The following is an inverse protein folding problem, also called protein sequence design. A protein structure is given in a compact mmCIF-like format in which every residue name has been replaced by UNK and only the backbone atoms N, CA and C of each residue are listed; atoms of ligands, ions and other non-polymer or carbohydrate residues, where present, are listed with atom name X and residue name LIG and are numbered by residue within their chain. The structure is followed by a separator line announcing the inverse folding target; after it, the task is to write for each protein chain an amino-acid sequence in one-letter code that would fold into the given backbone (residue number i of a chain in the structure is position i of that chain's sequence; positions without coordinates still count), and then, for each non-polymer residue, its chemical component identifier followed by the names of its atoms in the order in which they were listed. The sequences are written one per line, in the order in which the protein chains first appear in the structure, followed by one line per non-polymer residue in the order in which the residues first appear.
data_IF_830360818404
#
_entry.id   IF_830360818404
#
_cell.length_a   1.000
_cell.length_b   1.000
_cell.length_c   1.000
_cell.angle_alpha   90.00
_cell.angle_beta   90.00
_cell.angle_gamma   90.00
#
_symmetry.space_group_name_H-M   'P 1'
#
loop_
_entity.id
_entity.type
_entity.pdbx_description
1 polymer ?
#
# COMPACT_ATOMS: atom_id res chain seq x y z
N UNK A 1 11.16 -6.62 12.70
CA UNK A 1 12.01 -5.95 12.30
C UNK A 1 12.24 -4.05 12.98
N UNK A 2 13.70 -4.20 13.32
CA UNK A 2 13.58 -2.46 13.62
C UNK A 2 12.93 -1.22 12.82
N UNK A 3 12.86 -0.30 13.16
CA UNK A 3 12.36 0.24 12.55
C UNK A 3 13.39 1.00 11.32
N UNK A 4 14.65 1.57 11.62
CA UNK A 4 15.63 1.52 10.25
C UNK A 4 15.24 0.54 9.45
N UNK A 5 15.01 -0.99 9.81
CA UNK A 5 15.16 -2.05 8.81
C UNK A 5 13.69 -1.49 7.44
N UNK A 6 12.48 -1.45 8.78
CA UNK A 6 11.84 -1.15 7.52
C UNK A 6 11.33 0.11 6.79
N UNK A 7 12.50 1.02 7.25
CA UNK A 7 12.19 2.28 6.15
C UNK A 7 13.35 1.71 5.08
N UNK A 8 14.34 1.16 5.35
CA UNK A 8 15.04 0.81 4.38
C UNK A 8 14.52 -0.07 3.05
N UNK A 9 13.96 -0.60 3.36
CA UNK A 9 13.24 -1.91 2.58
C UNK A 9 11.90 -1.40 1.94
N UNK A 10 11.13 -0.40 2.48
CA UNK A 10 10.01 0.48 1.45
C UNK A 10 10.43 1.52 0.95
N UNK A 11 12.27 2.22 1.21
CA UNK A 11 12.39 2.98 0.52
C UNK A 11 13.15 2.02 -0.81
N UNK A 12 13.23 0.88 -0.45
CA UNK A 12 13.76 0.34 -1.98
C UNK A 12 12.56 -0.02 -2.55
N UNK A 13 11.57 0.21 -2.49
CA UNK A 13 10.01 -0.49 -2.99
C UNK A 13 9.60 0.90 -3.34
N UNK A 14 9.90 1.83 -2.82
CA UNK A 14 9.60 3.47 -3.48
C UNK A 14 10.34 3.59 -4.47
N UNK A 15 11.80 3.30 -4.63
CA UNK A 15 12.36 3.19 -5.86
C UNK A 15 12.16 2.60 -6.95
N UNK A 16 11.41 1.24 -6.90
CA UNK A 16 10.88 0.82 -7.58
C UNK A 16 9.26 0.93 -8.13
N UNK A 17 8.46 1.31 -7.31
CA UNK A 17 7.09 2.24 -7.24
C UNK A 17 7.31 3.23 -8.33
N UNK A 18 8.41 4.45 -8.35
CA UNK A 18 8.58 5.54 -8.73
C UNK A 18 9.10 4.94 -10.75
N UNK A 19 9.87 4.11 -10.51
CA UNK A 19 10.54 3.66 -11.53
C UNK A 19 8.80 2.42 -12.50
N UNK A 20 8.50 2.10 -11.91
CA UNK A 20 6.88 1.17 -12.68
C UNK A 20 5.75 2.26 -12.62
N UNK A 21 5.82 3.29 -12.30
CA UNK A 21 4.56 4.52 -12.23
C UNK A 21 4.88 4.71 -13.22
N UNK A 22 6.03 5.34 -13.68
CA UNK A 22 6.14 6.05 -15.29
C UNK A 22 5.94 4.98 -16.14
N UNK A 23 6.52 3.54 -16.55
CA UNK A 23 5.86 2.98 -17.38
C UNK A 23 4.38 2.33 -17.53
N UNK A 24 3.43 2.08 -16.22
CA UNK A 24 2.59 2.15 -16.03
C UNK A 24 1.27 3.17 -16.42
N UNK A 25 1.56 3.87 -16.17
CA UNK A 25 0.91 5.36 -16.51
C UNK A 25 0.34 5.43 -18.25
N UNK A 26 1.51 4.75 -19.15
CA UNK A 26 1.05 5.28 -20.09
C UNK A 26 -0.27 4.08 -20.81
N UNK A 27 -0.71 2.97 -19.88
CA UNK A 27 -1.83 2.35 -20.06
C UNK A 27 -2.80 2.31 -19.00
N UNK A 28 -2.84 3.57 -18.47
CA UNK A 28 -4.12 4.46 -17.71
C UNK A 28 -3.99 3.12 -16.43
N UNK A 29 -3.15 2.80 -15.77
CA UNK A 29 -2.86 1.93 -14.23
C UNK A 29 -2.02 2.52 -13.59
N UNK A 30 -2.17 2.28 -12.16
CA UNK A 30 -1.58 2.81 -11.12
C UNK A 30 -1.37 2.13 -9.88
N UNK A 31 -0.34 1.29 -9.55
CA UNK A 31 -0.11 0.56 -8.53
C UNK A 31 0.68 1.21 -7.65
N UNK A 32 0.02 1.65 -6.62
CA UNK A 32 0.73 2.50 -5.29
C UNK A 32 1.68 1.44 -4.54
N UNK A 33 2.91 0.96 -4.95
CA UNK A 33 3.35 -0.70 -4.63
C UNK A 33 3.97 0.32 -3.03
N UNK A 34 4.27 1.15 -2.71
CA UNK A 34 4.75 1.48 -1.70
C UNK A 34 3.35 1.47 -0.86
N UNK A 35 2.62 1.88 -0.48
CA UNK A 35 1.79 2.12 0.18
C UNK A 35 1.10 0.41 0.70
N UNK A 36 0.70 -0.40 -0.59
CA UNK A 36 0.64 -2.07 -0.60
C UNK A 36 1.54 -2.23 0.19
N UNK A 37 2.42 -1.93 0.47
CA UNK A 37 3.74 -2.73 1.16
C UNK A 37 3.77 -2.56 2.60
N UNK A 38 3.36 -1.03 2.95
CA UNK A 38 2.89 -0.78 4.15
C UNK A 38 1.95 -1.65 4.52
N UNK A 39 0.71 -1.06 3.84
CA UNK A 39 -0.32 -2.17 4.88
C UNK A 39 -0.47 -3.55 4.78
N UNK A 40 0.33 -3.78 3.82
CA UNK A 40 0.78 -6.06 4.03
C UNK A 40 1.86 -6.28 5.33
N UNK A 41 2.37 -5.18 5.68
CA UNK A 41 3.47 -4.79 6.69
C UNK A 41 2.49 -4.59 8.22
N UNK A 42 2.23 -3.76 8.04
CA UNK A 42 1.21 -3.48 9.40
C UNK A 42 0.00 -4.91 9.56
N UNK A 43 -0.15 -5.34 8.41
CA UNK A 43 -1.70 -6.67 8.47
C UNK A 43 -1.42 -7.59 9.31
N UNK A 44 0.47 -8.16 8.61
CA UNK A 44 0.96 -9.18 9.30
C UNK A 44 1.80 -9.27 10.33
N UNK A 45 1.79 -7.69 10.93
CA UNK A 45 2.67 -7.59 12.37
C UNK A 45 1.64 -8.13 13.46
N UNK A 46 2.79 -9.05 14.29
CA UNK A 46 1.82 -8.91 15.46
C UNK A 46 2.25 -8.03 16.63
N UNK A 47 2.76 -6.94 16.26
CA UNK A 47 2.61 -6.12 17.34
C UNK A 47 2.00 -5.07 16.48
N UNK A 48 0.94 -3.84 17.34
CA UNK A 48 0.25 -2.71 16.67
C UNK A 48 1.34 -2.17 16.33
N UNK A 49 1.53 -1.21 15.33
CA UNK A 49 2.32 0.02 14.97
C UNK A 49 1.74 1.35 15.85
N UNK A 50 2.93 1.58 16.14
CA UNK A 50 2.54 3.05 17.15
C UNK A 50 1.87 4.33 15.77
N UNK A 51 0.89 4.83 15.96
CA UNK A 51 0.64 6.17 15.50
C UNK A 51 1.73 7.14 15.00
N UNK A 52 2.64 7.32 16.02
CA UNK A 52 4.00 8.22 15.79
C UNK A 52 5.05 7.03 14.89
N UNK A 53 5.14 5.79 14.68
CA UNK A 53 5.76 5.43 13.83
C UNK A 53 5.15 5.17 12.75
N UNK A 54 3.65 5.49 12.37
CA UNK A 54 3.30 5.29 11.43
C UNK A 54 3.23 6.96 10.49
N UNK A 55 3.46 8.10 11.51
CA UNK A 55 3.35 9.42 10.78
C UNK A 55 4.57 10.28 10.23
N UNK A 56 5.80 9.27 11.22
CA UNK A 56 7.27 9.64 11.10
C UNK A 56 7.51 8.96 9.61
N UNK A 57 6.85 7.62 9.62
CA UNK A 57 7.33 6.86 7.93
C UNK A 57 6.57 7.91 7.58
N UNK A 58 5.12 8.20 7.10
CA UNK A 58 4.69 8.31 6.08
C UNK A 58 5.38 10.21 5.85
N UNK A 59 5.81 11.04 6.66
CA UNK A 59 6.45 11.91 6.48
C UNK A 59 7.82 11.99 5.55
N UNK A 60 8.58 10.82 5.82
CA UNK A 60 9.60 10.37 5.22
C UNK A 60 9.46 10.27 4.10
N UNK A 61 8.30 9.29 3.73
CA UNK A 61 7.95 8.89 2.38
C UNK A 61 7.33 10.17 1.82
N UNK A 62 6.92 11.02 2.07
CA UNK A 62 6.36 12.27 1.37
C UNK A 62 7.69 13.10 1.06
N UNK A 63 8.61 13.15 1.69
CA UNK A 63 9.85 13.95 1.45
C UNK A 63 10.54 13.25 0.25
N UNK A 64 10.87 11.83 -0.22
CA UNK A 64 11.39 11.08 -0.94
C UNK A 64 10.59 10.66 -2.21
N UNK A 65 8.99 10.46 -2.33
CA UNK A 65 8.26 10.25 -3.07
C UNK A 65 8.15 11.64 -3.88
N UNK A 66 7.91 11.91 -5.42
CA UNK A 66 7.29 12.54 -6.36
C UNK A 66 5.80 12.80 -5.77
N UNK A 67 5.43 12.62 -4.86
CA UNK A 67 4.23 12.79 -4.26
C UNK A 67 3.74 13.71 -3.59
N UNK A 68 2.28 14.26 -3.28
CA UNK A 68 2.35 15.53 -2.26
C UNK A 68 2.55 15.10 -0.83
N UNK A 69 2.58 16.46 -0.42
CA UNK A 69 3.20 16.64 1.32
C UNK A 69 2.27 16.17 2.13
N UNK A 70 2.30 14.87 2.82
CA UNK A 70 0.83 14.65 3.15
C UNK A 70 0.32 13.58 3.03
N UNK A 71 0.42 13.07 2.05
CA UNK A 71 -0.41 12.15 1.47
C UNK A 71 -0.34 10.84 2.22
N UNK A 72 1.29 10.74 2.08
CA UNK A 72 1.55 9.10 2.61
C UNK A 72 1.45 9.51 3.65
N UNK A 73 1.63 10.51 4.45
CA UNK A 73 1.63 10.57 6.32
C UNK A 73 -0.45 10.55 6.01
N UNK A 74 -1.13 10.56 5.88
CA UNK A 74 -2.12 10.56 6.29
C UNK A 74 -3.08 9.17 6.06
N UNK A 75 -2.70 8.44 4.84
CA UNK A 75 -2.86 7.77 4.40
C UNK A 75 -1.81 6.09 5.16
N UNK A 76 -1.05 6.47 5.28
CA UNK A 76 -0.59 5.43 6.36
C UNK A 76 -1.12 5.72 7.75
N UNK A 77 -1.12 6.71 8.57
CA UNK A 77 -1.60 6.55 9.74
C UNK A 77 -3.49 6.44 9.79
N UNK A 78 -4.07 6.17 8.73
CA UNK A 78 -4.95 5.93 9.02
C UNK A 78 -5.20 3.99 8.60
N UNK A 79 -4.26 3.78 7.76
CA UNK A 79 -5.08 2.13 7.54
C UNK A 79 -3.78 1.87 9.39
N UNK A 80 -2.64 1.97 9.18
CA UNK A 80 -2.13 1.69 10.80
C UNK A 80 -3.48 1.78 11.32
N UNK A 81 -4.12 2.82 11.49
CA UNK A 81 -5.22 2.99 12.56
C UNK A 81 -6.18 1.87 11.87
N UNK A 82 -6.78 1.61 11.54
CA UNK A 82 -7.79 0.94 10.75
C UNK A 82 -7.38 -0.55 11.26
N UNK A 83 -6.42 -1.02 10.59
CA UNK A 83 -5.93 -2.53 10.53
C UNK A 83 -5.76 -2.51 12.45
N UNK A 84 -4.94 -1.82 13.27
CA UNK A 84 -4.76 -2.17 14.64
C UNK A 84 -5.96 -2.26 15.24
N UNK A 85 -6.82 -1.24 15.05
CA UNK A 85 -8.44 -1.25 16.02
C UNK A 85 -9.04 -2.29 15.31
N UNK A 86 -8.86 -3.37 14.02
CA UNK A 86 -9.33 -4.47 14.03
C UNK A 86 -8.51 -5.83 13.72
N UNK A 87 -7.31 -5.68 14.40
CA UNK A 87 -6.49 -6.58 14.34
C UNK A 87 -6.99 -8.28 14.23
N UNK A 88 -7.71 -8.35 15.49
CA UNK A 88 -8.60 -9.55 15.50
C UNK A 88 -9.51 -9.68 14.37
N UNK A 89 -10.42 -8.93 13.72
CA UNK A 89 -11.19 -9.31 12.92
C UNK A 89 -10.43 -9.90 11.72
N UNK A 90 -9.17 -9.03 11.34
CA UNK A 90 -8.17 -9.40 9.84
C UNK A 90 -8.21 -10.34 9.96
N UNK A 91 -7.46 -11.01 11.02
CA UNK A 91 -7.06 -12.83 11.60
C UNK A 91 -8.24 -13.73 10.89
N UNK A 92 -9.55 -13.54 11.12
CA UNK A 92 -10.96 -14.13 10.76
C UNK A 92 -11.15 -14.35 9.23
N UNK A 93 -10.71 -13.10 8.79
CA UNK A 93 -11.25 -12.78 7.02
C UNK A 93 -10.52 -13.98 6.30
N UNK A 94 -11.29 -13.84 5.21
CA UNK A 94 -10.47 -15.04 4.30
C UNK A 94 -9.43 -13.96 3.51
N UNK A 95 -8.75 -14.56 2.49
CA UNK A 95 -7.61 -14.05 1.99
C UNK A 95 -8.41 -13.56 0.94
N UNK A 96 -9.13 -13.80 0.43
CA UNK A 96 -9.84 -12.86 -0.86
C UNK A 96 -10.69 -11.34 -0.56
N UNK A 97 -11.29 -11.57 1.23
CA UNK A 97 -11.78 -10.66 1.64
C UNK A 97 -10.62 -9.16 1.81
N UNK A 98 -9.37 -9.83 2.35
CA UNK A 98 -8.25 -9.02 2.53
C UNK A 98 -7.24 -8.49 1.49
N UNK A 99 -8.00 -9.01 0.14
CA UNK A 99 -7.11 -8.82 -1.08
C UNK A 99 -8.18 -7.49 -1.32
N UNK A 100 -9.62 -7.54 -2.06
CA UNK A 100 -10.51 -6.60 -2.12
C UNK A 100 -10.25 -5.61 -1.08
N UNK A 101 -10.03 -5.93 0.05
CA UNK A 101 -9.63 -4.22 0.82
C UNK A 101 -8.15 -3.41 0.84
N UNK A 102 -7.09 -3.96 0.75
CA UNK A 102 -5.99 -3.44 0.01
C UNK A 102 -6.22 -2.81 -1.69
N UNK A 103 -6.78 -4.13 -2.25
CA UNK A 103 -7.36 -3.16 -3.62
C UNK A 103 -8.09 -1.91 -3.55
N UNK A 104 -8.90 -1.98 -2.78
CA UNK A 104 -9.91 -0.61 -2.92
C UNK A 104 -9.21 0.43 -2.14
N UNK A 105 -8.68 -0.16 -1.14
CA UNK A 105 -8.01 1.37 -0.70
C UNK A 105 -5.95 2.08 -1.24
N UNK A 106 -6.39 0.98 -1.88
CA UNK A 106 -5.09 1.28 -2.97
C UNK A 106 -5.59 2.02 -4.28
N UNK A 107 -6.48 1.62 -4.49
CA UNK A 107 -7.66 2.80 -5.92
C UNK A 107 -8.12 4.03 -5.04
N UNK A 108 -8.08 4.02 -3.98
CA UNK A 108 -8.40 5.56 -2.90
C UNK A 108 -7.15 5.84 -2.64
N UNK A 109 -5.97 5.65 -2.44
CA UNK A 109 -4.72 6.11 -2.67
C UNK A 109 -4.60 7.11 -3.88
N UNK A 110 -5.09 6.18 -4.79
CA UNK A 110 -4.93 6.55 -6.58
C UNK A 110 -5.59 7.81 -6.81
N UNK A 111 -6.89 7.59 -6.17
CA UNK A 111 -8.07 8.70 -6.55
C UNK A 111 -8.03 10.13 -5.44
N UNK A 112 -7.23 10.02 -4.69
CA UNK A 112 -6.91 10.87 -3.58
C UNK A 112 -5.40 11.62 -4.40
N UNK A 113 -4.65 10.57 -5.24
CA UNK A 113 -3.15 11.31 -5.72
C UNK A 113 -3.86 12.14 -6.69
N UNK A 114 -5.24 12.04 -7.76
CA UNK A 114 -5.29 12.33 -8.88
C UNK A 114 -6.42 13.21 -8.78
N UNK A 115 -6.82 13.30 -7.65
CA UNK A 115 -7.95 14.78 -7.14
C UNK A 115 -6.97 16.27 -7.08
N UNK A 116 -5.48 15.44 -6.42
CA UNK A 116 -4.65 16.51 -6.50
C UNK A 116 -3.71 17.26 -7.58
N UNK A 117 -3.26 15.89 -8.63
CA UNK A 117 -2.97 16.43 -9.69
C UNK A 117 -3.63 16.92 -10.53
N UNK A 118 -4.78 16.29 -11.12
CA UNK A 118 -5.74 16.82 -12.16
C UNK A 118 -7.32 17.36 -11.56
N UNK A 119 -7.23 18.20 -10.79
CA UNK A 119 -8.34 19.27 -11.00
C UNK A 119 -9.56 19.11 -11.93
N UNK A 120 -9.08 19.08 -12.67
CA UNK A 120 -9.79 19.31 -14.23
C UNK A 120 -9.90 18.21 -14.82
N UNK A 121 -8.87 17.44 -15.20
CA UNK A 121 -8.78 15.96 -16.09
C UNK A 121 -8.33 14.93 -15.15
N UNK A 122 -9.63 14.81 -14.26
CA UNK A 122 -9.21 13.10 -13.29
C UNK A 122 -10.10 12.02 -14.26
N UNK A 123 -9.15 11.18 -14.27
CA UNK A 123 -9.59 10.16 -15.59
C UNK A 123 -10.27 8.80 -14.50
N UNK A 124 -11.69 8.90 -14.93
CA UNK A 124 -12.48 8.07 -14.08
C UNK A 124 -12.15 6.20 -14.56
N UNK A 125 -11.47 6.41 -15.94
CA UNK A 125 -10.85 5.11 -16.54
C UNK A 125 -9.89 4.43 -15.85
N UNK A 126 -9.09 5.49 -15.63
CA UNK A 126 -7.46 4.94 -14.97
C UNK A 126 -8.01 4.62 -13.13
N UNK A 127 -9.07 5.48 -12.66
CA UNK A 127 -9.27 4.91 -11.24
C UNK A 127 -10.13 3.56 -11.61
N UNK A 128 -10.50 3.32 -12.62
CA UNK A 128 -11.48 1.92 -12.59
C UNK A 128 -10.38 0.72 -12.74
N UNK A 129 -9.86 1.30 -13.67
CA UNK A 129 -8.65 -0.04 -14.14
C UNK A 129 -7.53 -0.41 -13.13
N UNK A 130 -7.42 0.89 -12.54
CA UNK A 130 -6.35 0.42 -11.62
C UNK A 130 -6.98 -0.12 -10.13
N UNK A 131 -8.44 -0.11 -10.13
CA UNK A 131 -8.63 -0.39 -8.80
C UNK A 131 -8.82 -2.14 -9.43
N UNK A 132 -9.23 -2.71 -10.32
CA UNK A 132 -9.24 -4.27 -10.74
C UNK A 132 -7.93 -4.36 -10.54
N UNK A 133 -7.03 -4.11 -11.19
CA UNK A 133 -5.44 -4.71 -11.58
C UNK A 133 -5.07 -4.57 -9.70
N UNK A 134 -5.09 -3.78 -8.72
CA UNK A 134 -4.82 -3.47 -7.67
C UNK A 134 -5.43 -4.83 -6.93
N UNK A 135 -6.74 -5.16 -6.99
CA UNK A 135 -6.89 -6.43 -6.84
C UNK A 135 -7.00 -7.59 -7.12
N UNK A 136 -6.14 -8.00 -8.20
CA UNK A 136 -5.81 -8.87 -8.94
C UNK A 136 -4.38 -9.25 -8.41
N UNK A 137 -3.61 -7.50 -8.31
CA UNK A 137 -2.67 -7.98 -7.61
C UNK A 137 -2.19 -8.17 -5.94
N UNK A 138 -3.03 -7.61 -5.42
CA UNK A 138 -3.19 -8.36 -4.24
C UNK A 138 -3.40 -10.12 -4.05
N UNK A 139 -4.40 -10.55 -4.83
CA UNK A 139 -4.99 -11.67 -4.84
C UNK A 139 -3.88 -12.68 -5.51
N UNK A 140 -3.07 -12.49 -6.56
CA UNK A 140 -1.24 -13.00 -6.75
C UNK A 140 -0.59 -13.51 -5.97
N UNK A 141 -0.56 -11.73 -5.14
CA UNK A 141 0.56 -12.22 -3.76
C UNK A 141 -0.04 -12.96 -2.75
N UNK A 142 -0.90 -13.35 -2.66
CA UNK A 142 -2.14 -13.80 -1.33
C UNK A 142 -2.15 -15.55 -2.03
N UNK A 143 -2.11 -15.41 -2.91
CA UNK A 143 -1.99 -17.07 -3.65
C UNK A 143 -0.61 -17.11 -3.60
N UNK A 144 0.32 -16.72 -4.31
CA UNK A 144 1.90 -17.06 -3.48
C UNK A 144 2.29 -17.32 -2.27
N UNK A 145 1.73 -16.56 -2.17
CA UNK A 145 2.08 -16.86 -0.44
C UNK A 145 1.15 -18.00 0.40
N UNK A 146 0.05 -18.73 -0.14
CA UNK A 146 -0.49 -20.04 0.59
C UNK A 146 -0.21 -20.80 -0.17
N UNK A 147 0.60 -20.92 -1.40
CA UNK A 147 1.12 -22.35 -2.03
C UNK A 147 2.49 -22.16 -1.92
N UNK A 148 3.28 -21.24 -1.76
CA UNK A 148 4.51 -21.16 -0.91
C UNK A 148 5.13 -20.61 0.05
N UNK A 149 4.04 -21.87 1.57
CA UNK A 149 4.73 -20.93 2.71
C UNK A 149 6.17 -21.20 3.02
N UNK A 150 7.02 -21.75 2.37
CA UNK A 150 8.36 -21.73 2.56
C UNK A 150 9.01 -20.87 2.50
N UNK A 151 8.76 -20.26 1.14
CA UNK A 151 9.83 -19.04 1.16
C UNK A 151 9.18 -17.83 1.38
N UNK A 152 8.26 -17.95 2.19
CA UNK A 152 7.12 -16.38 3.12
C UNK A 152 7.47 -16.40 4.97
N UNK A 153 8.66 -17.63 5.01
CA UNK A 153 8.31 -17.59 6.68
C UNK A 153 9.87 -17.08 7.08
N UNK A 154 10.32 -16.27 6.22
CA UNK A 154 11.46 -15.04 6.76
C UNK A 154 10.05 -14.47 7.54
N UNK A 155 10.26 -14.31 9.26
CA UNK A 155 10.29 -13.50 9.93
C UNK A 155 10.73 -11.96 9.43
N UNK A 156 9.85 -11.37 8.75
CA UNK A 156 10.49 -10.23 8.14
C UNK A 156 10.00 -8.86 9.62
#
# INVERSE_FOLDING_TARGET
MSFIKRLLFLSVINFIDQTMSNFLSEFFIIIPLTFLSYCFYVYRSDKNISALEAFLLGLFFDLISSSYFGLNTIFFCLVAYYLNSNANSFKLFSYLQVCIFFGLSASAYVGFTQLVLNLYNFSYLTLFLSSIVNIIFCFIIAFIAAYFPKSINMKL
#
